data_IF_827951020583
#
_entry.id   IF_827951020583
#
_cell.length_a   1.000
_cell.length_b   1.000
_cell.length_c   1.000
_cell.angle_alpha   90.00
_cell.angle_beta   90.00
_cell.angle_gamma   90.00
#
_symmetry.space_group_name_H-M   'P 1'
#
loop_
_entity.id
_entity.type
_entity.pdbx_description
1 polymer ?
#
# COMPACT_ATOMS: atom_id res chain seq x y z
N UNK A 1 -8.10 -18.96 12.24
CA UNK A 1 -7.33 -18.90 11.03
C UNK A 1 -7.77 -17.57 10.47
N UNK A 2 -8.36 -17.01 10.50
CA UNK A 2 -8.79 -15.29 10.35
C UNK A 2 -7.86 -13.85 10.89
N UNK A 3 -7.61 -14.14 11.93
CA UNK A 3 -7.33 -13.69 12.83
C UNK A 3 -5.40 -13.42 12.54
N UNK A 4 -4.93 -14.47 12.04
CA UNK A 4 -3.56 -14.63 11.76
C UNK A 4 -3.23 -13.98 10.35
N UNK A 5 -4.11 -13.68 9.42
CA UNK A 5 -3.98 -13.27 8.20
C UNK A 5 -4.16 -11.53 7.99
N UNK A 6 -5.07 -11.39 9.18
CA UNK A 6 -5.16 -9.97 9.16
C UNK A 6 -4.29 -9.09 9.67
N UNK A 7 -3.82 -9.54 10.98
CA UNK A 7 -2.59 -8.89 11.57
C UNK A 7 -1.14 -9.05 11.70
N UNK A 8 -1.23 -10.19 10.60
CA UNK A 8 0.33 -10.04 9.60
C UNK A 8 0.51 -9.63 8.18
N UNK A 9 -0.40 -8.96 8.10
CA UNK A 9 -0.49 -7.88 6.93
C UNK A 9 -0.47 -6.42 7.18
N UNK A 10 -1.18 -6.43 7.72
CA UNK A 10 -1.20 -5.06 8.41
C UNK A 10 -0.18 -3.88 9.15
N UNK A 11 0.65 -4.65 9.68
CA UNK A 11 1.34 -4.43 11.23
C UNK A 11 3.04 -4.94 10.43
N UNK A 12 2.92 -6.00 9.58
CA UNK A 12 4.49 -6.34 9.85
C UNK A 12 5.26 -6.95 8.59
N UNK A 13 4.05 -6.96 7.39
CA UNK A 13 4.48 -7.44 5.96
C UNK A 13 5.10 -6.23 5.45
N UNK A 14 4.90 -4.53 5.47
CA UNK A 14 5.53 -3.48 5.23
C UNK A 14 6.42 -2.95 5.91
N UNK A 15 7.36 -3.97 6.98
CA UNK A 15 8.62 -3.23 7.35
C UNK A 15 9.30 -4.35 7.24
N UNK A 16 9.49 -4.77 6.01
CA UNK A 16 10.25 -6.16 6.10
C UNK A 16 10.54 -6.43 4.69
N UNK A 17 11.74 -6.10 4.24
CA UNK A 17 12.13 -6.01 3.09
C UNK A 17 12.60 -7.77 2.20
N UNK A 18 12.46 -8.66 2.87
CA UNK A 18 11.77 -9.72 2.41
C UNK A 18 10.68 -10.20 1.76
N UNK A 19 9.52 -9.61 2.26
CA UNK A 19 8.37 -9.25 2.02
C UNK A 19 7.42 -8.28 0.59
N UNK A 20 8.40 -7.75 0.03
CA UNK A 20 8.27 -6.68 -0.68
C UNK A 20 8.46 -7.10 -2.06
N UNK A 21 8.67 -8.50 -2.44
CA UNK A 21 9.04 -8.97 -3.84
C UNK A 21 7.71 -9.40 -4.92
N UNK A 22 8.37 -9.79 -6.35
CA UNK A 22 6.91 -9.73 -7.24
C UNK A 22 6.38 -11.23 -6.73
N UNK A 23 7.51 -11.96 -6.78
CA UNK A 23 7.07 -13.45 -6.49
C UNK A 23 5.79 -13.48 -5.13
N UNK A 24 6.37 -12.61 -3.68
CA UNK A 24 5.61 -12.75 -2.47
C UNK A 24 3.83 -11.96 -3.11
N UNK A 25 4.43 -10.91 -3.87
CA UNK A 25 2.57 -10.35 -4.28
C UNK A 25 1.76 -11.55 -5.29
N UNK A 26 2.23 -12.58 -6.04
CA UNK A 26 1.75 -13.56 -6.55
C UNK A 26 0.96 -14.25 -5.83
N UNK A 27 1.85 -14.81 -4.64
CA UNK A 27 1.30 -15.56 -3.57
C UNK A 27 0.21 -14.92 -2.61
N UNK A 28 0.55 -13.58 -2.60
CA UNK A 28 -0.27 -12.92 -1.52
C UNK A 28 -1.99 -12.84 -2.91
N UNK A 29 -1.85 -12.71 -3.64
CA UNK A 29 -2.95 -12.36 -4.91
C UNK A 29 -3.42 -13.62 -4.68
N UNK A 30 -3.09 -14.86 -4.95
CA UNK A 30 -3.66 -15.92 -4.97
C UNK A 30 -4.35 -16.03 -3.84
N UNK A 31 -3.96 -16.12 -2.67
CA UNK A 31 -4.80 -16.34 -1.44
C UNK A 31 -5.60 -15.06 -1.24
N UNK A 32 -5.79 -13.81 -1.74
CA UNK A 32 -6.78 -12.78 -2.17
C UNK A 32 -8.04 -13.60 -3.07
N UNK A 33 -7.96 -13.98 -3.63
CA UNK A 33 -8.58 -14.88 -4.41
C UNK A 33 -9.29 -15.68 -4.02
N UNK A 34 -8.60 -16.77 -3.17
CA UNK A 34 -9.51 -17.45 -2.87
C UNK A 34 -10.55 -17.03 -1.72
N UNK A 35 -10.34 -16.15 -1.25
CA UNK A 35 -10.67 -15.33 -0.08
C UNK A 35 -12.09 -14.36 -0.71
N UNK A 36 -11.60 -14.22 -1.79
CA UNK A 36 -13.04 -13.31 -2.00
C UNK A 36 -13.82 -14.31 -2.87
N UNK A 37 -13.84 -15.53 -3.24
CA UNK A 37 -14.42 -16.64 -3.57
C UNK A 37 -15.07 -17.23 -2.77
N UNK A 38 -14.66 -17.43 -1.23
CA UNK A 38 -15.45 -17.73 -0.13
C UNK A 38 -16.10 -16.91 0.70
N UNK A 39 -15.85 -15.60 0.35
CA UNK A 39 -16.95 -14.54 0.59
C UNK A 39 -18.49 -14.57 -0.02
N UNK A 40 -18.20 -14.09 -1.22
CA UNK A 40 -19.14 -14.67 -2.20
C UNK A 40 -19.74 -15.50 -2.29
N UNK A 41 -19.62 -16.51 -1.70
CA UNK A 41 -20.20 -17.95 -1.07
C UNK A 41 -21.15 -17.83 0.23
N UNK A 42 -20.51 -17.42 1.27
CA UNK A 42 -20.92 -17.24 2.33
C UNK A 42 -22.36 -16.37 2.47
N UNK A 43 -23.07 -16.11 3.19
CA UNK A 43 -24.44 -15.23 3.04
C UNK A 43 -23.79 -13.93 2.82
N UNK A 44 -24.27 -12.88 2.32
CA UNK A 44 -24.18 -11.39 2.69
C UNK A 44 -24.10 -10.34 3.41
N UNK A 45 -24.67 -11.06 4.74
CA UNK A 45 -24.58 -9.38 5.78
C UNK A 45 -23.30 -9.69 6.70
N UNK A 46 -22.61 -10.59 6.47
CA UNK A 46 -21.12 -10.96 6.99
C UNK A 46 -19.76 -10.95 6.71
N UNK A 47 -20.02 -10.85 5.03
CA UNK A 47 -19.06 -11.17 4.34
C UNK A 47 -18.95 -9.96 2.98
N UNK A 48 -19.59 -9.44 3.19
CA UNK A 48 -19.35 -8.02 2.58
C UNK A 48 -18.11 -7.42 3.40
N UNK A 49 -18.68 -7.01 4.44
CA UNK A 49 -17.81 -5.84 5.49
C UNK A 49 -15.89 -6.38 5.36
N UNK A 50 -16.06 -7.77 5.53
CA UNK A 50 -14.80 -8.09 5.77
C UNK A 50 -13.87 -7.90 4.37
N UNK A 51 -14.39 -8.35 3.03
CA UNK A 51 -13.63 -7.67 1.91
C UNK A 51 -13.00 -6.42 1.55
N UNK A 52 -14.37 -5.39 2.30
CA UNK A 52 -14.11 -3.94 2.18
C UNK A 52 -12.97 -3.57 3.25
N UNK A 53 -12.85 -4.37 4.19
CA UNK A 53 -11.85 -3.69 5.05
C UNK A 53 -10.57 -4.29 4.55
N UNK A 54 -10.17 -5.18 3.41
CA UNK A 54 -8.79 -5.05 3.19
C UNK A 54 -8.59 -4.48 1.94
N UNK A 55 -9.18 -3.39 1.75
CA UNK A 55 -8.93 -2.45 0.55
C UNK A 55 -7.77 -1.76 0.15
N UNK A 56 -6.86 -1.48 1.43
CA UNK A 56 -5.46 -1.46 1.41
C UNK A 56 -4.41 -2.48 1.43
N UNK A 57 -4.86 -3.82 1.79
CA UNK A 57 -4.23 -5.10 1.65
C UNK A 57 -4.02 -5.79 0.14
N UNK A 58 -5.28 -5.32 -0.54
CA UNK A 58 -5.60 -5.36 -2.20
C UNK A 58 -4.72 -4.70 -2.91
N UNK A 59 -4.95 -3.50 -3.07
CA UNK A 59 -3.95 -2.18 -3.70
C UNK A 59 -2.36 -2.91 -3.08
N UNK A 60 -1.84 -3.02 -1.96
CA UNK A 60 -0.61 -3.25 -1.56
C UNK A 60 -0.18 -4.41 -2.58
N UNK A 61 -0.59 -5.58 -2.39
CA UNK A 61 -0.88 -6.70 -3.41
C UNK A 61 -0.74 -6.47 -5.12
N UNK A 62 -1.68 -5.65 -5.32
CA UNK A 62 -1.87 -5.03 -6.92
C UNK A 62 -0.27 -4.23 -7.05
N UNK A 63 -0.04 -3.38 -6.68
CA UNK A 63 1.15 -2.46 -6.55
C UNK A 63 2.16 -3.63 -6.80
N UNK A 64 2.51 -4.60 -5.99
CA UNK A 64 3.26 -5.75 -5.63
C UNK A 64 3.64 -6.46 -7.10
N UNK A 65 2.70 -6.63 -7.22
CA UNK A 65 2.57 -7.50 -8.51
C UNK A 65 2.61 -7.06 -10.28
N UNK A 66 2.81 -5.04 -9.95
CA UNK A 66 2.70 -4.31 -10.80
C UNK A 66 3.85 -4.86 -11.91
N UNK A 67 3.95 -4.70 -13.14
CA UNK A 67 4.96 -4.70 -14.08
C UNK A 67 5.26 -3.31 -14.49
N UNK A 68 6.74 -3.35 -14.91
CA UNK A 68 7.40 -2.02 -15.45
C UNK A 68 6.75 -1.02 -14.18
N UNK A 69 6.77 -0.76 -13.17
CA UNK A 69 6.86 0.28 -12.22
C UNK A 69 7.70 1.46 -12.50
N UNK A 70 8.88 1.07 -12.89
CA UNK A 70 9.63 2.50 -13.59
C UNK A 70 9.44 3.17 -14.61
N UNK A 71 8.35 2.77 -15.54
CA UNK A 71 7.91 3.35 -16.50
C UNK A 71 6.37 4.09 -15.92
N UNK A 72 5.95 3.89 -14.57
CA UNK A 72 4.79 4.47 -13.93
C UNK A 72 5.28 6.14 -13.47
N UNK A 73 4.32 7.38 -13.63
CA UNK A 73 4.42 8.12 -13.51
C UNK A 73 3.89 8.42 -11.94
N UNK A 74 4.51 9.52 -10.94
CA UNK A 74 3.59 9.56 -9.18
C UNK A 74 2.05 9.67 -9.66
N UNK A 75 1.77 10.54 -10.56
CA UNK A 75 0.39 10.80 -10.81
C UNK A 75 -0.52 9.08 -10.92
N UNK A 76 -0.15 8.42 -11.75
CA UNK A 76 -0.43 7.38 -12.25
C UNK A 76 -0.37 6.25 -11.38
N UNK A 77 0.75 6.18 -10.42
CA UNK A 77 0.98 5.39 -9.20
C UNK A 77 -0.36 5.80 -7.97
N UNK A 78 -0.44 7.24 -7.76
CA UNK A 78 -1.40 7.30 -6.92
C UNK A 78 -2.87 7.60 -7.10
N UNK A 79 -2.85 8.41 -7.86
CA UNK A 79 -4.43 8.30 -8.41
C UNK A 79 -5.32 6.97 -9.19
N UNK A 80 -4.65 6.55 -9.89
CA UNK A 80 -5.08 5.85 -10.72
C UNK A 80 -5.00 3.94 -10.14
N UNK A 81 -3.35 3.99 -9.76
CA UNK A 81 -3.54 2.56 -9.35
C UNK A 81 -3.46 2.55 -7.99
N UNK A 82 -3.14 3.30 -6.95
CA UNK A 82 -2.91 3.22 -5.67
C UNK A 82 -3.84 4.11 -4.70
N UNK A 83 -5.26 4.24 -5.51
CA UNK A 83 -6.11 5.86 -4.55
C UNK A 83 -6.44 5.90 -3.24
N UNK A 84 -6.21 4.69 -2.43
CA UNK A 84 -6.68 4.16 -1.29
C UNK A 84 -5.29 4.53 -0.27
N UNK A 85 -4.00 3.89 -0.73
CA UNK A 85 -2.88 3.98 -0.27
C UNK A 85 -2.52 5.47 0.08
N UNK A 86 -1.90 5.81 1.08
CA UNK A 86 -0.77 7.17 1.17
C UNK A 86 0.11 7.03 0.70
N UNK A 87 0.73 8.41 0.53
CA UNK A 87 1.98 8.70 -0.50
C UNK A 87 3.37 7.84 0.15
N UNK A 88 3.33 8.32 1.42
CA UNK A 88 4.51 7.09 2.67
C UNK A 88 4.25 5.98 2.63
N UNK A 89 2.72 5.37 2.39
CA UNK A 89 2.35 4.02 2.05
C UNK A 89 3.15 3.22 0.66
N UNK A 90 2.88 4.16 -0.14
CA UNK A 90 3.18 3.44 -1.56
C UNK A 90 4.81 4.02 -1.71
N UNK A 91 5.35 5.04 -0.86
CA UNK A 91 6.48 5.13 -0.84
C UNK A 91 7.05 4.33 0.00
N UNK A 92 7.24 3.49 0.42
CA UNK A 92 7.73 2.96 1.84
C UNK A 92 7.48 1.44 1.32
N UNK A 93 6.47 0.53 0.68
CA UNK A 93 6.20 -0.71 -0.16
C UNK A 93 7.12 -0.27 -1.52
N UNK A 94 7.53 0.79 -2.59
CA UNK A 94 8.36 1.00 -3.78
C UNK A 94 9.42 0.73 -3.37
N UNK A 95 9.89 1.48 -1.83
CA UNK A 95 11.35 1.27 -1.84
C UNK A 95 12.05 0.16 -1.19
N UNK A 96 11.36 -0.72 -0.63
CA UNK A 96 11.33 -2.07 0.35
C UNK A 96 11.29 -2.77 -0.88
N UNK A 97 10.27 -2.52 -2.43
CA UNK A 97 10.91 -3.70 -2.91
C UNK A 97 12.06 -4.28 -3.38
N UNK A 98 12.06 -5.43 -3.63
CA UNK A 98 13.16 -6.26 -4.17
C UNK A 98 12.97 -7.40 -4.86
N UNK A 99 13.02 -7.54 -5.66
CA UNK A 99 13.23 -8.97 -6.71
C UNK A 99 14.32 -9.27 -7.48
N UNK A 100 14.65 -10.33 -7.01
CA UNK A 100 16.02 -11.06 -7.82
C UNK A 100 15.72 -12.04 -8.72
N UNK A 101 14.63 -12.54 -8.44
CA UNK A 101 14.02 -14.18 -9.38
C UNK A 101 13.88 -13.48 -10.85
N UNK A 102 13.05 -12.40 -10.80
CA UNK A 102 12.39 -12.19 -12.24
C UNK A 102 13.14 -11.23 -12.64
N UNK A 103 13.68 -10.13 -11.82
CA UNK A 103 14.36 -8.88 -12.02
C UNK A 103 13.49 -8.27 -12.44
N UNK A 104 12.10 -7.53 -11.61
CA UNK A 104 11.71 -6.71 -11.75
C UNK A 104 11.99 -5.51 -11.08
N UNK A 105 11.72 -4.25 -11.51
CA UNK A 105 11.86 -3.08 -10.76
C UNK A 105 10.80 -2.75 -10.21
N UNK A 106 11.79 -1.46 -9.53
CA UNK A 106 10.97 -1.12 -8.37
C UNK A 106 10.50 0.42 -8.78
N UNK A 107 10.14 1.29 -8.40
CA UNK A 107 9.69 2.86 -8.85
C UNK A 107 11.24 3.53 -9.43
N UNK A 108 10.49 4.21 -10.14
CA UNK A 108 11.76 4.98 -10.48
C UNK A 108 12.15 6.16 -9.51
N UNK A 109 13.70 6.59 -10.11
CA UNK A 109 14.43 7.59 -9.07
C UNK A 109 13.55 8.59 -9.22
N UNK A 110 13.14 9.33 -10.44
CA UNK A 110 12.15 10.42 -10.64
C UNK A 110 10.95 10.04 -9.54
N UNK A 111 10.09 9.18 -9.54
CA UNK A 111 8.71 9.21 -8.54
C UNK A 111 8.95 8.81 -6.99
N UNK A 112 10.49 8.60 -7.32
CA UNK A 112 10.88 8.61 -5.14
C UNK A 112 11.57 9.88 -4.84
N UNK A 113 11.96 10.97 -5.61
CA UNK A 113 12.35 12.02 -5.65
C UNK A 113 11.20 12.68 -5.45
N UNK A 114 10.08 12.68 -6.25
CA UNK A 114 8.92 13.49 -5.95
C UNK A 114 8.36 13.03 -4.64
N UNK A 115 7.84 11.58 -4.29
CA UNK A 115 7.20 11.68 -3.48
C UNK A 115 7.76 12.15 -2.03
N UNK A 116 9.27 12.18 -1.83
CA UNK A 116 10.17 12.31 -0.99
C UNK A 116 9.57 13.99 -0.55
N UNK A 117 9.46 14.82 -1.96
CA UNK A 117 9.00 16.32 -1.84
C UNK A 117 7.90 16.61 -1.03
N UNK A 118 6.95 15.74 -1.27
CA UNK A 118 5.38 16.01 -0.61
C UNK A 118 5.63 15.44 0.14
N UNK A 119 6.36 13.97 0.39
CA UNK A 119 5.88 13.88 2.03
C UNK A 119 6.77 14.96 2.94
N UNK A 120 7.67 15.62 2.48
CA UNK A 120 8.65 16.68 3.40
C UNK A 120 7.94 18.22 3.41
N UNK A 121 6.93 18.10 2.50
CA UNK A 121 5.77 19.77 2.41
C UNK A 121 4.59 19.31 3.17
N UNK A 122 4.25 17.90 3.39
CA UNK A 122 2.92 17.78 3.71
C UNK A 122 3.48 17.78 5.77
N UNK A 123 4.41 17.38 6.08
CA UNK A 123 5.06 17.37 7.26
C UNK A 123 5.80 18.84 7.79
N UNK A 124 6.09 19.72 6.93
CA UNK A 124 5.99 21.14 7.01
C UNK A 124 4.60 21.97 7.41
N UNK A 125 3.29 21.20 6.33
CA UNK A 125 2.75 22.31 6.52
C UNK A 125 1.36 21.63 8.00
N UNK A 126 1.87 20.28 8.44
CA UNK A 126 1.37 19.79 9.80
C UNK A 126 2.26 20.28 10.63
N UNK A 127 3.27 20.92 10.93
CA UNK A 127 4.31 21.38 12.06
C UNK A 127 3.80 23.08 12.01
N UNK A 128 2.99 24.11 10.93
CA UNK A 128 3.11 24.81 10.68
C UNK A 128 1.73 25.12 11.03
N UNK A 129 0.68 24.47 10.97
CA UNK A 129 -0.78 24.31 11.41
C UNK A 129 -0.68 24.18 12.88
N UNK A 130 -0.47 23.24 13.14
CA UNK A 130 0.25 22.81 14.79
C UNK A 130 0.47 23.89 15.58
N UNK A 131 1.30 24.86 14.99
CA UNK A 131 1.95 25.93 15.74
C UNK A 131 0.75 27.32 15.98
N UNK A 132 -0.33 27.38 15.05
CA UNK A 132 -1.43 28.05 14.73
C UNK A 132 -2.80 27.82 15.68
N UNK A 133 -2.61 26.93 16.31
CA UNK A 133 -3.77 26.58 17.43
C UNK A 133 -4.32 26.30 18.14
N UNK A 134 -3.31 27.43 19.16
CA UNK A 134 -3.16 27.61 20.48
C UNK A 134 -3.31 29.19 20.96
N UNK A 135 -4.43 29.49 20.73
CA UNK A 135 -4.92 31.04 21.46
C UNK A 135 -6.17 31.21 20.77
N UNK A 136 -7.46 30.78 20.93
CA UNK A 136 -8.38 30.77 21.51
C UNK A 136 -9.04 29.77 22.07
N UNK A 137 -9.53 29.62 23.51
CA UNK A 137 -10.18 29.01 24.39
C UNK A 137 -10.83 30.06 25.68
N UNK A 138 -11.66 30.65 25.51
CA UNK A 138 -12.13 31.32 26.54
C UNK A 138 -12.55 30.50 27.85
#
# INVERSE_FOLDING_TARGET
MYLRFSFFFCGSLLLRRECCSFSNGEYLKAGLLEFEHWCQKATDELTGSSWDELQHIRQAVGFLVLHQKTQKSLDEITNELCPILSTPQIYRIGTMFWDDKYGAQGLSSEAIGKMRVLMAEDSINMLNNSFLLDVDSR
#
